data_IF_317335945373
#
_entry.id   IF_317335945373
#
_cell.length_a   1.000
_cell.length_b   1.000
_cell.length_c   1.000
_cell.angle_alpha   90.00
_cell.angle_beta   90.00
_cell.angle_gamma   90.00
#
_symmetry.space_group_name_H-M   'P 1'
#
loop_
_entity.id
_entity.type
_entity.pdbx_description
1 polymer ?
#
# COMPACT_ATOMS: atom_id res chain seq x y z
N UNK A 1 4.97 -2.98 -16.57
CA UNK A 1 5.14 -3.50 -14.69
C UNK A 1 4.18 -4.41 -14.36
N UNK A 2 3.67 -5.05 -13.86
CA UNK A 2 2.82 -6.01 -13.36
C UNK A 2 2.67 -6.39 -11.90
N UNK A 3 2.22 -5.97 -10.68
CA UNK A 3 2.38 -6.50 -9.52
C UNK A 3 1.09 -7.12 -9.25
N UNK A 4 1.07 -7.63 -7.74
CA UNK A 4 -0.22 -8.32 -7.33
C UNK A 4 -0.66 -7.64 -5.96
N UNK A 5 -1.80 -8.10 -5.49
CA UNK A 5 -2.26 -7.83 -4.62
C UNK A 5 -1.21 -8.32 -3.31
N UNK A 6 -1.02 -6.93 -2.11
CA UNK A 6 -0.05 -7.39 -1.63
C UNK A 6 1.44 -7.17 -1.79
N UNK A 7 1.64 -6.84 -2.84
CA UNK A 7 3.06 -5.94 -3.60
C UNK A 7 3.92 -4.92 -2.75
N UNK A 8 5.28 -5.06 -2.30
CA UNK A 8 5.81 -3.70 -2.38
C UNK A 8 6.79 -3.46 -3.34
N UNK A 9 7.87 -2.52 -3.17
CA UNK A 9 8.50 -2.45 -3.62
C UNK A 9 9.97 -1.14 -3.25
N UNK A 10 10.90 -1.03 -3.62
CA UNK A 10 11.81 0.02 -2.79
C UNK A 10 11.56 1.02 -3.94
N UNK A 11 11.33 2.37 -3.15
CA UNK A 11 10.52 3.36 -3.84
C UNK A 11 12.28 4.40 -3.32
N UNK A 12 13.46 5.00 -4.32
CA UNK A 12 14.55 5.79 -3.68
C UNK A 12 13.94 7.00 -4.79
N UNK A 13 14.18 7.77 -3.45
CA UNK A 13 13.92 9.82 -3.72
C UNK A 13 15.08 10.12 -4.38
N UNK A 14 15.22 11.49 -5.07
CA UNK A 14 16.16 11.92 -5.83
C UNK A 14 16.85 12.85 -4.37
N UNK A 15 18.10 13.24 -4.35
CA UNK A 15 18.31 14.12 -4.02
C UNK A 15 18.57 13.68 -2.30
N UNK A 16 18.56 12.61 -1.83
CA UNK A 16 18.45 12.15 -0.38
C UNK A 16 19.98 11.89 -0.11
N UNK A 17 21.11 12.96 0.16
CA UNK A 17 22.46 12.60 0.65
C UNK A 17 22.83 11.53 1.70
N UNK A 18 21.90 11.31 2.31
CA UNK A 18 22.20 10.39 4.19
C UNK A 18 21.60 9.26 3.38
N UNK A 19 22.36 8.20 3.58
CA UNK A 19 22.65 6.78 2.50
C UNK A 19 21.39 5.98 3.30
N UNK A 20 21.30 6.28 4.92
CA UNK A 20 19.99 5.35 5.08
C UNK A 20 19.18 6.33 5.14
N UNK A 21 18.63 7.07 4.37
CA UNK A 21 17.34 7.73 4.00
C UNK A 21 17.29 7.88 2.94
N UNK A 22 17.98 7.30 1.72
CA UNK A 22 17.86 7.43 0.21
C UNK A 22 16.74 6.65 -0.09
N UNK A 23 16.01 5.54 0.31
CA UNK A 23 15.21 4.55 -0.10
C UNK A 23 14.21 3.90 0.73
N UNK A 24 13.11 3.50 0.67
CA UNK A 24 12.42 2.87 1.72
C UNK A 24 11.67 1.35 0.90
N UNK A 25 11.04 0.31 1.42
CA UNK A 25 10.11 -0.58 1.03
C UNK A 25 8.87 0.45 1.59
N UNK A 26 7.89 0.30 0.50
CA UNK A 26 6.71 0.90 0.71
C UNK A 26 5.60 -0.30 -0.27
N UNK A 27 4.56 0.01 0.39
CA UNK A 27 3.49 -1.39 -0.13
C UNK A 27 2.42 -0.23 -1.27
N UNK A 28 2.12 -1.38 -2.28
CA UNK A 28 1.02 -0.76 -3.39
C UNK A 28 0.32 -1.12 -2.47
N UNK A 29 -1.07 0.02 -2.80
CA UNK A 29 -2.34 0.14 -2.51
C UNK A 29 -2.95 -0.40 -3.33
N UNK A 30 -2.73 0.11 -4.37
CA UNK A 30 -3.39 -0.24 -5.75
C UNK A 30 -3.26 -1.67 -6.69
N UNK A 31 -4.03 -1.99 -7.58
CA UNK A 31 -4.23 -3.27 -8.30
C UNK A 31 -3.75 -2.91 -9.77
N UNK A 32 -3.18 -3.79 -10.14
CA UNK A 32 -2.19 -3.14 -11.18
C UNK A 32 -3.29 -2.94 -12.41
N UNK A 33 -4.57 -3.00 -12.39
CA UNK A 33 -6.08 -2.44 -12.91
C UNK A 33 -6.14 -1.31 -12.81
N UNK A 34 -5.42 -0.45 -11.74
CA UNK A 34 -5.83 0.99 -10.87
C UNK A 34 -5.34 1.93 -11.93
N UNK A 35 -4.45 1.94 -12.76
CA UNK A 35 -4.16 2.45 -14.13
C UNK A 35 -2.69 3.20 -12.85
N UNK A 36 -2.26 3.22 -11.72
CA UNK A 36 -1.56 4.18 -11.33
C UNK A 36 -0.99 3.42 -10.15
N UNK A 37 -0.02 3.36 -9.73
CA UNK A 37 1.25 3.05 -8.33
C UNK A 37 0.11 3.59 -6.77
N UNK A 38 0.19 3.51 -6.31
CA UNK A 38 -0.41 3.88 -5.21
C UNK A 38 -0.02 3.49 -3.98
N UNK A 39 0.59 5.05 -2.91
CA UNK A 39 1.46 4.31 -1.87
C UNK A 39 0.73 5.12 -0.66
N UNK A 40 0.94 4.92 0.18
CA UNK A 40 0.29 5.78 1.71
C UNK A 40 1.35 5.35 2.36
N UNK A 41 1.92 6.68 3.16
CA UNK A 41 3.11 6.83 3.87
C UNK A 41 2.03 8.07 4.74
N UNK A 42 2.74 7.73 6.50
CA UNK A 42 2.92 9.11 7.19
C UNK A 42 3.53 10.49 6.47
N UNK A 43 2.93 11.44 6.60
CA UNK A 43 3.69 13.01 6.45
C UNK A 43 4.58 13.15 6.97
N UNK A 44 4.66 12.75 8.05
CA UNK A 44 5.78 13.14 9.54
C UNK A 44 6.96 12.57 9.25
N UNK A 45 7.61 12.71 10.27
CA UNK A 45 8.98 11.74 11.09
C UNK A 45 10.20 12.23 10.10
N UNK A 46 9.99 10.74 9.62
CA UNK A 46 11.94 10.82 8.75
C UNK A 46 11.96 11.53 7.55
N UNK A 47 13.38 11.80 7.76
CA UNK A 47 13.48 12.87 6.48
C UNK A 47 12.92 12.19 4.79
N UNK A 48 13.42 11.17 4.87
CA UNK A 48 12.46 10.15 3.71
C UNK A 48 10.93 10.40 3.64
N UNK A 49 10.30 10.62 4.36
CA UNK A 49 8.55 10.91 4.46
C UNK A 49 8.95 12.10 4.27
N UNK A 50 8.85 13.06 4.48
CA UNK A 50 9.02 14.48 4.28
C UNK A 50 9.45 15.06 2.77
N UNK A 51 10.72 14.31 2.74
CA UNK A 51 11.19 14.21 0.94
C UNK A 51 10.23 14.06 0.47
N UNK A 52 9.83 12.59 0.46
CA UNK A 52 8.50 12.18 -1.08
C UNK A 52 7.15 12.76 -0.54
N UNK A 53 6.74 13.67 0.50
CA UNK A 53 5.42 13.76 0.67
C UNK A 53 5.69 15.84 0.21
N UNK A 54 6.79 16.13 -0.09
CA UNK A 54 7.15 17.65 -0.42
C UNK A 54 7.37 17.35 -1.95
N UNK A 55 7.68 16.10 -2.94
CA UNK A 55 7.84 15.93 -4.18
C UNK A 55 6.70 16.60 -5.03
N UNK A 56 7.03 17.83 -6.21
CA UNK A 56 6.32 18.68 -6.93
C UNK A 56 5.22 17.26 -7.84
N UNK A 57 4.36 17.15 -8.00
CA UNK A 57 4.30 16.79 -9.35
C UNK A 57 4.54 16.96 -10.59
N UNK A 58 5.26 15.40 -11.35
CA UNK A 58 5.92 15.24 -12.63
C UNK A 58 7.08 15.11 -11.97
N UNK A 59 7.82 14.71 -10.03
CA UNK A 59 9.29 14.33 -10.08
C UNK A 59 9.13 13.04 -10.19
N UNK A 60 10.44 12.51 -10.86
CA UNK A 60 10.84 11.31 -11.11
C UNK A 60 11.35 10.50 -9.62
N UNK A 61 10.82 9.31 -9.48
CA UNK A 61 11.23 8.75 -8.28
C UNK A 61 11.99 7.32 -9.05
N UNK A 62 13.01 6.64 -8.32
CA UNK A 62 13.27 5.29 -8.77
C UNK A 62 12.34 4.21 -8.03
N UNK A 63 12.07 2.62 -8.70
CA UNK A 63 11.08 2.16 -8.02
C UNK A 63 11.92 0.87 -8.66
N UNK A 64 12.83 -0.06 -7.64
CA UNK A 64 13.25 -1.22 -8.02
C UNK A 64 12.66 -2.32 -6.63
N UNK A 65 12.92 -3.49 -7.03
CA UNK A 65 12.84 -4.70 -6.07
C UNK A 65 11.11 -4.90 -5.87
N UNK A 66 10.47 -5.21 -6.96
CA UNK A 66 8.60 -5.85 -6.96
C UNK A 66 8.89 -7.03 -6.59
N UNK A 67 8.69 -7.09 -5.64
CA UNK A 67 7.94 -8.86 -4.64
C UNK A 67 6.74 -8.52 -4.42
N UNK A 68 6.44 -9.69 -3.72
CA UNK A 68 5.05 -9.70 -2.65
C UNK A 68 5.38 -11.16 -1.65
N UNK A 69 4.35 -11.19 -0.91
CA UNK A 69 4.90 -11.59 0.30
C UNK A 69 3.77 -12.28 1.47
N UNK A 70 2.86 -11.36 0.84
CA UNK A 70 1.68 -11.49 1.23
C UNK A 70 0.42 -12.22 0.07
N UNK A 71 0.20 -13.36 0.35
CA UNK A 71 -0.48 -14.02 -0.35
C UNK A 71 -1.65 -14.41 0.07
N UNK A 72 -2.87 -14.83 -0.61
CA UNK A 72 -4.44 -15.11 0.00
C UNK A 72 -4.43 -16.94 -1.08
N UNK A 73 -4.48 -17.71 0.26
CA UNK A 73 -5.10 -19.16 -0.64
C UNK A 73 -6.16 -18.83 -0.81
N UNK A 74 -6.06 -19.72 -2.36
CA UNK A 74 -7.53 -19.88 -3.04
C UNK A 74 -8.73 -21.04 -2.70
N UNK A 75 -8.91 -20.86 -1.35
CA UNK A 75 -9.85 -21.46 -1.32
C UNK A 75 -11.31 -20.70 -0.70
N UNK A 76 -12.34 -21.36 0.07
CA UNK A 76 -13.59 -21.00 0.13
C UNK A 76 -13.79 -20.33 1.40
N UNK A 77 -12.40 -20.33 2.09
CA UNK A 77 -12.42 -20.07 3.74
C UNK A 77 -13.16 -18.47 3.89
N UNK A 78 -13.83 -17.90 4.78
CA UNK A 78 -13.97 -16.39 5.02
C UNK A 78 -12.68 -15.60 5.18
N UNK A 79 -12.37 -14.16 4.38
CA UNK A 79 -10.95 -13.60 4.61
C UNK A 79 -11.04 -12.91 5.97
N UNK A 80 -10.75 -13.23 6.62
CA UNK A 80 -10.54 -11.79 7.77
C UNK A 80 -9.24 -11.36 7.93
N UNK A 81 -9.25 -10.15 7.42
CA UNK A 81 -8.08 -8.86 7.79
C UNK A 81 -7.94 -8.26 8.82
N UNK A 82 -6.79 -8.03 9.28
CA UNK A 82 -6.32 -6.82 10.12
C UNK A 82 -5.67 -6.12 10.11
N UNK A 83 -5.75 -5.05 10.18
CA UNK A 83 -4.76 -3.57 9.91
C UNK A 83 -5.07 -2.68 11.01
N UNK A 84 -3.68 -1.89 11.02
CA UNK A 84 -3.61 -0.85 11.99
C UNK A 84 -3.05 0.45 10.88
N UNK A 85 -3.69 1.26 11.24
CA UNK A 85 -3.58 2.31 10.43
C UNK A 85 -2.91 2.38 9.16
N UNK A 86 -1.70 2.78 8.36
CA UNK A 86 -1.21 2.28 7.21
C UNK A 86 -1.26 0.85 6.04
N UNK A 87 -1.11 -0.04 7.68
CA UNK A 87 -1.27 -1.58 7.48
C UNK A 87 -2.13 -1.37 6.36
N UNK A 88 -3.68 -0.55 6.19
CA UNK A 88 -4.43 -0.41 5.42
C UNK A 88 -4.03 -0.52 3.72
N UNK A 89 -3.44 -0.26 3.27
CA UNK A 89 -2.22 -0.33 2.00
C UNK A 89 -2.15 -1.52 1.80
N UNK A 90 -1.73 -2.69 2.05
CA UNK A 90 -1.63 -3.65 2.14
C UNK A 90 -2.92 -4.51 2.04
N UNK A 91 -3.99 -4.32 2.57
CA UNK A 91 -5.27 -4.76 2.75
C UNK A 91 -5.87 -4.42 1.51
N UNK A 92 -5.94 -3.08 1.10
CA UNK A 92 -6.44 -2.78 -0.11
C UNK A 92 -7.24 -3.52 -1.45
N UNK A 93 -5.76 -3.87 -1.92
CA UNK A 93 -5.71 -4.25 -3.15
C UNK A 93 -5.93 -6.02 -3.06
N UNK A 94 -5.79 -6.50 -1.68
CA UNK A 94 -6.42 -7.60 -1.46
C UNK A 94 -7.92 -7.94 -1.57
N UNK A 95 -8.62 -6.34 -0.64
CA UNK A 95 -10.30 -6.73 -0.43
C UNK A 95 -10.47 -6.15 -2.00
N UNK A 96 -10.11 -5.49 -3.01
CA UNK A 96 -10.56 -5.82 -4.08
C UNK A 96 -10.60 -6.56 -4.96
N UNK A 97 -9.39 -7.58 -4.75
CA UNK A 97 -9.17 -8.51 -5.67
C UNK A 97 -10.12 -9.67 -5.09
N UNK A 98 -10.56 -9.75 -3.75
CA UNK A 98 -11.63 -11.37 -3.68
C UNK A 98 -13.00 -10.49 -3.15
N UNK A 99 -13.08 -9.22 -3.19
CA UNK A 99 -14.65 -8.81 -2.98
C UNK A 99 -15.53 -9.54 -4.27
N UNK A 100 -16.94 -9.85 -3.94
CA UNK A 100 -17.74 -10.81 -4.56
C UNK A 100 -17.57 -11.95 -4.77
N UNK A 101 -16.31 -12.83 -4.17
CA UNK A 101 -15.46 -13.96 -4.67
C UNK A 101 -15.74 -14.67 -3.37
N UNK A 102 -15.89 -14.26 -1.61
CA UNK A 102 -15.66 -15.15 -0.77
C UNK A 102 -16.00 -13.75 0.68
N UNK A 103 -16.56 -14.03 1.39
CA UNK A 103 -17.04 -13.48 2.39
C UNK A 103 -15.33 -13.14 2.72
N UNK A 104 -15.97 -11.83 3.32
CA UNK A 104 -14.71 -10.78 3.86
C UNK A 104 -15.06 -9.99 5.03
N UNK A 105 -14.07 -10.03 6.33
CA UNK A 105 -14.41 -9.92 7.42
C UNK A 105 -12.74 -8.67 7.92
N UNK A 106 -13.76 -7.16 8.07
CA UNK A 106 -12.40 -6.95 7.78
C UNK A 106 -12.26 -5.88 9.55
N UNK A 107 -11.44 -6.37 10.38
CA UNK A 107 -10.94 -5.64 11.41
C UNK A 107 -9.79 -4.66 11.38
N UNK A 108 -10.32 -3.06 11.88
CA UNK A 108 -9.60 -2.05 11.37
C UNK A 108 -9.16 -1.72 12.79
N UNK A 109 -8.05 -1.31 13.52
CA UNK A 109 -7.81 -0.07 14.39
C UNK A 109 -6.86 0.48 13.66
N UNK A 110 -7.91 2.13 13.73
CA UNK A 110 -7.80 3.37 12.95
C UNK A 110 -7.17 4.30 14.03
N UNK A 111 -5.84 4.77 14.31
CA UNK A 111 -5.40 6.35 15.47
C UNK A 111 -5.55 7.11 15.00
N UNK A 112 -6.42 7.88 14.09
CA UNK A 112 -7.16 8.84 13.15
C UNK A 112 -6.88 9.04 11.53
N UNK A 113 -6.06 7.27 11.26
CA UNK A 113 -6.27 7.35 9.58
C UNK A 113 -7.11 6.97 8.87
N UNK A 114 -7.97 7.60 8.59
CA UNK A 114 -9.04 7.23 7.84
C UNK A 114 -9.42 6.25 6.56
N UNK A 115 -8.33 6.98 5.98
CA UNK A 115 -7.73 6.40 4.33
C UNK A 115 -8.37 4.77 3.72
N UNK A 116 -9.26 5.10 2.96
CA UNK A 116 -9.63 4.15 1.70
C UNK A 116 -11.19 3.33 2.60
N UNK A 117 -11.57 3.70 3.83
CA UNK A 117 -12.78 3.57 4.45
C UNK A 117 -13.83 3.42 3.87
N UNK A 118 -14.10 4.69 2.98
CA UNK A 118 -15.29 4.59 2.38
C UNK A 118 -15.72 3.80 1.28
N UNK A 119 -14.07 3.27 0.56
CA UNK A 119 -14.03 2.32 -0.61
C UNK A 119 -13.82 0.86 0.07
N UNK A 120 -13.53 0.83 1.29
CA UNK A 120 -13.54 -1.17 1.55
C UNK A 120 -14.73 -1.22 2.24
N UNK A 121 -15.69 -0.23 3.18
CA UNK A 121 -16.77 -0.30 3.34
C UNK A 121 -17.96 -0.80 2.13
N UNK A 122 -17.62 -0.18 1.55
CA UNK A 122 -18.74 -1.05 0.07
C UNK A 122 -18.53 -2.13 -0.18
N UNK A 123 -16.88 -2.29 -0.49
CA UNK A 123 -16.90 -3.99 -1.56
C UNK A 123 -16.20 -4.84 -0.47
N UNK A 124 -16.27 -4.67 0.64
CA UNK A 124 -16.19 -5.88 1.90
C UNK A 124 -17.36 -6.27 2.10
#
# INVERSE_FOLDING_TARGET
MTWKAGSYAKIALPNIKESGQKNRWLTIASNPGDNEILILTHNNGSLYKKTLTSLPAGSKVEMSWLTSNLSVANDKEPLVCFASDIGIAAMKPIVKEWAGKRSIVLSRLDKGVLVFDKELFQIA
#
